data_IF_100337853268
#
_entry.id   IF_100337853268
#
_cell.length_a   1.000
_cell.length_b   1.000
_cell.length_c   1.000
_cell.angle_alpha   90.00
_cell.angle_beta   90.00
_cell.angle_gamma   90.00
#
_symmetry.space_group_name_H-M   'P 1'
#
loop_
_entity.id
_entity.type
_entity.pdbx_description
1 polymer ?
#
# COMPACT_ATOMS: atom_id res chain seq x y z
N UNK A 1 -0.49 7.27 24.23
CA UNK A 1 0.28 8.78 23.80
C UNK A 1 -0.17 9.83 23.19
N UNK A 2 0.58 11.16 23.83
CA UNK A 2 -0.03 12.13 23.61
C UNK A 2 1.15 12.93 22.15
N UNK A 3 -0.05 14.17 22.11
CA UNK A 3 0.40 14.33 20.62
C UNK A 3 1.82 14.91 20.63
N UNK A 4 2.40 15.48 21.46
CA UNK A 4 4.29 15.88 21.37
C UNK A 4 5.01 14.71 21.00
N UNK A 5 4.37 13.17 21.35
CA UNK A 5 4.64 11.65 21.66
C UNK A 5 5.26 11.20 20.33
N UNK A 6 3.83 12.06 19.75
CA UNK A 6 3.96 11.12 18.28
C UNK A 6 4.44 11.77 17.41
N UNK A 7 4.19 13.13 17.18
CA UNK A 7 5.05 14.31 16.17
C UNK A 7 6.59 14.28 16.88
N UNK A 8 6.97 13.65 17.91
CA UNK A 8 8.23 13.43 18.08
C UNK A 8 9.24 12.05 17.64
N UNK A 9 8.41 10.85 17.03
CA UNK A 9 8.53 9.53 17.14
C UNK A 9 8.69 9.93 15.38
N UNK A 10 7.71 10.96 15.06
CA UNK A 10 7.61 10.99 13.65
C UNK A 10 8.87 12.04 13.32
N UNK A 11 9.25 12.94 14.13
CA UNK A 11 10.17 13.29 13.27
C UNK A 11 11.27 12.66 13.66
N UNK A 12 12.04 11.45 14.84
CA UNK A 12 12.74 10.97 14.59
C UNK A 12 13.03 9.83 13.65
N UNK A 13 11.56 9.12 13.08
CA UNK A 13 11.46 8.15 11.93
C UNK A 13 12.21 8.84 10.43
N UNK A 14 11.88 10.10 10.33
CA UNK A 14 12.10 10.92 9.30
C UNK A 14 13.66 11.53 9.13
N UNK A 15 14.21 11.70 10.14
CA UNK A 15 15.53 12.55 10.51
C UNK A 15 16.52 11.52 10.05
N UNK A 16 15.84 10.05 10.46
CA UNK A 16 16.24 8.87 10.22
C UNK A 16 17.16 8.45 8.76
N UNK A 17 16.26 8.80 7.71
CA UNK A 17 16.93 9.12 6.30
C UNK A 17 17.59 10.28 5.61
N UNK A 18 18.57 9.29 4.92
CA UNK A 18 19.28 10.54 4.45
C UNK A 18 18.09 11.51 3.12
N UNK A 19 17.93 12.52 2.77
CA UNK A 19 17.28 13.64 2.13
C UNK A 19 16.72 12.56 0.95
N UNK A 20 17.74 11.53 -0.14
CA UNK A 20 17.11 10.87 -1.35
C UNK A 20 16.17 9.72 -0.69
N UNK A 21 16.24 9.13 0.69
CA UNK A 21 15.14 7.82 0.88
C UNK A 21 14.19 8.88 1.43
N UNK A 22 14.69 10.16 2.22
CA UNK A 22 13.22 10.88 2.87
C UNK A 22 12.14 11.44 1.67
N UNK A 23 12.94 11.77 0.54
CA UNK A 23 11.83 11.98 -0.84
C UNK A 23 10.97 11.01 -1.92
N UNK A 24 11.64 9.99 -1.60
CA UNK A 24 11.04 8.37 -2.14
C UNK A 24 10.11 7.99 -1.61
N UNK A 25 10.76 7.74 0.40
CA UNK A 25 9.66 7.44 1.13
C UNK A 25 8.18 8.33 1.07
N UNK A 26 8.64 10.27 0.69
CA UNK A 26 7.40 10.64 0.96
C UNK A 26 6.31 10.26 -0.70
N UNK A 27 7.12 10.01 -1.57
CA UNK A 27 6.55 9.38 -3.13
C UNK A 27 5.52 8.60 -2.49
N UNK A 28 6.40 7.55 -2.12
CA UNK A 28 5.27 6.27 -2.03
C UNK A 28 4.28 6.91 -1.25
N UNK A 29 4.65 7.10 0.10
CA UNK A 29 3.54 6.87 1.06
C UNK A 29 2.42 8.27 0.62
N UNK A 30 2.67 9.49 -0.18
CA UNK A 30 1.55 10.07 -0.82
C UNK A 30 0.73 9.44 -1.92
N UNK A 31 1.66 8.70 -2.40
CA UNK A 31 0.97 7.78 -4.02
C UNK A 31 0.24 6.93 -3.25
N UNK A 32 0.33 6.02 -2.17
CA UNK A 32 -0.86 4.93 -1.83
C UNK A 32 -1.99 5.58 -1.46
N UNK A 33 -1.66 6.53 -0.37
CA UNK A 33 -3.11 7.74 0.01
C UNK A 33 -3.44 7.86 -1.10
N UNK A 34 -3.22 8.78 -2.01
CA UNK A 34 -3.78 9.08 -3.57
C UNK A 34 -4.48 8.00 -4.32
N UNK A 35 -3.76 6.63 -4.38
CA UNK A 35 -4.60 5.41 -4.43
C UNK A 35 -5.53 4.76 -4.03
N UNK A 36 -5.53 4.87 -2.72
CA UNK A 36 -6.71 4.50 -1.89
C UNK A 36 -7.69 5.70 -1.71
N UNK A 37 -7.90 6.93 -2.02
CA UNK A 37 -8.25 8.19 -2.00
C UNK A 37 -9.31 8.00 -3.39
N UNK A 38 -8.08 7.60 -4.81
CA UNK A 38 -8.87 7.58 -5.82
C UNK A 38 -9.87 7.04 -6.21
N UNK A 39 -9.43 5.31 -5.62
CA UNK A 39 -10.35 4.18 -5.10
C UNK A 39 -11.68 4.39 -4.34
N UNK A 40 -11.78 4.67 -3.45
CA UNK A 40 -12.33 5.34 -2.81
C UNK A 40 -14.05 6.41 -3.42
N UNK A 41 -12.74 7.20 -4.00
CA UNK A 41 -14.11 7.90 -4.81
C UNK A 41 -14.92 7.94 -5.82
N UNK A 42 -14.35 6.63 -6.26
CA UNK A 42 -15.11 6.00 -7.83
C UNK A 42 -16.29 4.94 -7.18
N UNK A 43 -17.59 5.51 -7.53
CA UNK A 43 -18.69 4.88 -7.26
C UNK A 43 -18.62 3.63 -8.28
N UNK A 44 -18.13 3.62 -9.31
CA UNK A 44 -17.95 2.30 -10.47
C UNK A 44 -17.09 1.24 -9.64
N UNK A 45 -16.30 1.29 -8.71
CA UNK A 45 -14.96 0.76 -7.97
C UNK A 45 -15.25 -0.75 -7.61
N UNK A 46 -16.30 -0.71 -7.09
CA UNK A 46 -16.85 -1.81 -6.55
C UNK A 46 -18.58 -1.76 -6.88
N UNK A 47 -18.77 -1.61 -8.04
CA UNK A 47 -20.32 -1.58 -8.59
C UNK A 47 -20.23 -2.37 -9.57
N UNK A 48 -20.76 -3.34 -9.67
CA UNK A 48 -21.07 -4.83 -10.79
C UNK A 48 -21.63 -4.01 -11.31
N UNK A 49 -20.84 -4.11 -12.99
CA UNK A 49 -21.52 -3.46 -14.23
C UNK A 49 -21.25 -2.21 -15.04
N UNK A 50 -20.45 -1.56 -13.42
CA UNK A 50 -20.16 -0.06 -13.88
C UNK A 50 -18.74 -0.20 -14.73
N UNK A 51 -18.55 0.27 -15.83
CA UNK A 51 -17.22 0.70 -16.53
C UNK A 51 -15.79 0.99 -15.52
N UNK A 52 -16.06 1.14 -14.43
CA UNK A 52 -14.71 1.11 -13.38
C UNK A 52 -14.37 -0.04 -12.35
N UNK A 53 -15.51 -1.14 -12.86
CA UNK A 53 -15.43 -2.09 -11.77
C UNK A 53 -14.71 -3.13 -12.23
N UNK A 54 -13.64 -3.35 -10.92
CA UNK A 54 -12.77 -3.94 -9.92
C UNK A 54 -12.81 -5.43 -10.99
N UNK A 55 -13.72 -6.15 -10.64
CA UNK A 55 -14.45 -7.77 -11.31
C UNK A 55 -14.02 -7.94 -12.57
N UNK A 56 -14.65 -6.66 -13.04
CA UNK A 56 -14.10 -6.92 -14.96
C UNK A 56 -12.99 -6.61 -14.98
N UNK A 57 -11.69 -5.49 -14.19
CA UNK A 57 -10.67 -5.46 -14.73
C UNK A 57 -9.60 -6.77 -14.26
N UNK A 58 -10.18 -7.55 -13.12
CA UNK A 58 -9.71 -8.37 -12.57
C UNK A 58 -10.29 -9.73 -13.56
N UNK A 59 -11.32 -10.07 -14.32
CA UNK A 59 -11.60 -10.81 -14.98
C UNK A 59 -10.95 -10.50 -16.64
N UNK A 60 -10.85 -9.74 -17.09
CA UNK A 60 -9.76 -9.66 -18.11
C UNK A 60 -8.50 -9.60 -18.34
N UNK A 61 -7.89 -9.81 -16.81
CA UNK A 61 -6.53 -10.31 -16.69
C UNK A 61 -6.16 -11.23 -16.82
N UNK A 62 -7.19 -11.94 -16.12
CA UNK A 62 -7.25 -13.43 -15.76
C UNK A 62 -6.20 -14.23 -16.51
N UNK A 63 -7.01 -14.39 -17.69
CA UNK A 63 -6.20 -15.40 -18.67
C UNK A 63 -4.94 -14.72 -19.20
N UNK A 64 -4.58 -13.58 -18.79
CA UNK A 64 -3.18 -13.48 -19.44
C UNK A 64 -1.98 -13.33 -18.11
N UNK A 65 -2.72 -13.14 -17.41
CA UNK A 65 -1.33 -13.04 -15.70
C UNK A 65 -0.88 -14.16 -15.43
N UNK A 66 0.14 -14.55 -14.87
CA UNK A 66 0.83 -16.31 -14.24
C UNK A 66 0.37 -16.41 -13.23
N UNK A 67 -0.32 -15.42 -12.52
CA UNK A 67 -1.04 -15.44 -11.05
C UNK A 67 -2.76 -16.23 -11.58
N UNK A 68 -2.86 -16.59 -12.50
CA UNK A 68 -4.35 -16.99 -13.23
C UNK A 68 -4.85 -17.29 -11.81
N UNK A 69 -4.69 -18.35 -11.63
CA UNK A 69 -5.24 -19.62 -10.24
C UNK A 69 -5.68 -18.49 -9.38
N UNK A 70 -4.92 -17.69 -8.54
CA UNK A 70 -4.92 -16.60 -7.66
C UNK A 70 -6.14 -15.34 -7.96
N UNK A 71 -5.83 -14.92 -9.17
CA UNK A 71 -6.75 -13.78 -9.94
C UNK A 71 -8.17 -13.79 -10.24
N UNK A 72 -8.22 -15.96 -10.39
CA UNK A 72 -9.54 -16.72 -10.80
C UNK A 72 -10.25 -16.40 -9.18
N UNK A 73 -9.55 -16.73 -8.28
CA UNK A 73 -10.50 -16.31 -6.87
C UNK A 73 -10.72 -15.17 -6.22
N UNK A 74 -9.65 -14.16 -6.75
CA UNK A 74 -9.95 -12.46 -7.13
C UNK A 74 -11.24 -12.10 -7.39
N UNK A 75 -11.79 -12.81 -8.74
CA UNK A 75 -12.85 -12.33 -9.31
C UNK A 75 -14.23 -12.83 -8.67
N UNK A 76 -14.02 -14.29 -7.80
CA UNK A 76 -14.79 -14.60 -6.89
C UNK A 76 -15.60 -13.90 -5.91
N UNK A 77 -14.54 -13.21 -5.67
CA UNK A 77 -14.29 -12.07 -4.18
C UNK A 77 -14.24 -10.37 -4.68
N UNK A 78 -14.71 -10.26 -5.85
CA UNK A 78 -14.03 -8.70 -6.37
C UNK A 78 -14.29 -7.89 -5.69
N UNK A 79 -15.56 -7.58 -4.69
CA UNK A 79 -15.86 -6.34 -3.93
C UNK A 79 -14.82 -6.31 -3.11
N UNK A 80 -15.02 -7.40 -2.15
CA UNK A 80 -13.60 -8.03 -1.31
C UNK A 80 -12.46 -7.62 -1.26
N UNK A 81 -11.85 -7.97 -2.39
CA UNK A 81 -10.96 -8.01 -2.88
C UNK A 81 -10.01 -6.75 -3.00
N UNK A 82 -11.20 -5.86 -4.00
CA UNK A 82 -10.89 -4.25 -3.86
C UNK A 82 -11.39 -3.22 -3.09
N UNK A 83 -12.00 -3.55 -1.96
CA UNK A 83 -12.15 -3.10 -0.64
C UNK A 83 -10.67 -3.24 0.10
N UNK A 84 -10.24 -4.46 -0.15
CA UNK A 84 -9.29 -5.02 1.03
C UNK A 84 -7.93 -4.15 0.01
N UNK A 85 -7.90 -3.69 -1.45
CA UNK A 85 -6.93 -2.74 -1.89
C UNK A 85 -7.00 -2.23 -1.59
N UNK A 86 -7.93 -1.23 -1.41
CA UNK A 86 -8.32 0.07 -0.89
C UNK A 86 -8.01 0.74 0.16
N UNK A 87 -8.24 -0.43 1.76
CA UNK A 87 -7.75 -0.37 2.79
C UNK A 87 -6.15 -0.20 3.02
N UNK A 88 -6.03 -1.23 2.66
CA UNK A 88 -4.57 -1.77 2.44
C UNK A 88 -3.88 -0.60 2.05
N UNK A 89 -4.16 0.13 0.87
CA UNK A 89 -3.41 1.26 0.28
C UNK A 89 -3.28 2.38 0.79
N UNK A 90 -4.01 2.99 1.64
CA UNK A 90 -4.59 3.89 2.59
C UNK A 90 -3.40 3.47 3.66
N UNK A 91 -3.43 2.28 4.16
CA UNK A 91 -2.56 1.41 5.36
C UNK A 91 -1.10 2.19 5.14
N UNK A 92 -0.92 0.89 4.17
CA UNK A 92 0.52 1.33 3.71
C UNK A 92 0.97 2.87 3.60
N UNK A 93 0.05 3.34 2.36
CA UNK A 93 0.34 4.66 2.49
C UNK A 93 0.95 6.19 3.78
N UNK A 94 -0.38 5.90 4.36
CA UNK A 94 -0.04 6.56 6.12
C UNK A 94 1.28 5.90 6.79
N UNK A 95 0.91 4.38 6.98
CA UNK A 95 1.78 4.15 7.59
C UNK A 95 3.34 4.28 7.00
N UNK A 96 3.60 4.58 6.18
CA UNK A 96 4.94 5.01 5.45
C UNK A 96 4.89 7.09 5.62
N UNK A 97 4.31 6.98 5.65
CA UNK A 97 3.92 8.82 6.12
C UNK A 97 4.32 8.78 7.20
N UNK A 98 4.04 8.10 8.31
CA UNK A 98 4.27 8.80 9.96
C UNK A 98 5.13 7.95 10.36
N UNK A 99 5.61 6.73 9.49
CA UNK A 99 6.71 5.92 9.85
C UNK A 99 6.42 4.59 10.92
N UNK A 100 5.09 4.53 11.53
CA UNK A 100 5.04 4.04 12.29
C UNK A 100 4.48 2.30 11.24
N UNK A 101 5.01 1.54 12.03
CA UNK A 101 5.07 0.21 11.23
C UNK A 101 5.36 0.11 9.65
N UNK A 102 6.63 1.24 9.62
CA UNK A 102 7.73 1.21 8.27
C UNK A 102 7.84 0.25 7.75
N UNK A 103 8.36 -1.06 8.63
CA UNK A 103 9.04 -2.39 7.74
C UNK A 103 7.78 -3.14 7.16
N UNK A 104 6.62 -3.34 7.76
CA UNK A 104 5.30 -3.76 7.37
C UNK A 104 4.77 -3.11 6.03
N UNK A 105 4.56 -1.62 6.50
CA UNK A 105 4.34 -0.78 5.45
C UNK A 105 4.80 -1.54 3.95
N UNK A 106 6.16 -1.04 4.23
CA UNK A 106 7.49 -1.04 3.06
C UNK A 106 7.15 -2.73 2.58
N UNK A 107 7.21 -3.96 2.84
CA UNK A 107 7.08 -5.31 2.87
C UNK A 107 5.78 -4.98 2.22
N UNK A 108 4.60 -4.76 2.75
CA UNK A 108 3.35 -4.67 2.11
C UNK A 108 3.73 -3.76 0.84
N UNK A 109 3.37 -2.70 1.00
CA UNK A 109 3.35 -2.12 -0.25
C UNK A 109 4.34 -2.73 -1.52
N UNK A 110 6.01 -3.57 -1.76
CA UNK A 110 6.43 -4.13 -1.95
C UNK A 110 5.62 -5.54 -2.92
N UNK A 111 4.88 -6.27 -1.97
CA UNK A 111 3.97 -7.18 -1.77
C UNK A 111 3.08 -6.81 -3.01
N UNK A 112 2.41 -5.83 -2.67
CA UNK A 112 1.03 -5.33 -3.31
C UNK A 112 1.51 -4.81 -4.75
N UNK A 113 2.72 -4.14 -4.59
CA UNK A 113 3.11 -3.98 -5.93
C UNK A 113 3.52 -4.87 -7.16
N UNK A 114 4.36 -6.03 -6.52
CA UNK A 114 4.71 -7.31 -7.09
C UNK A 114 3.50 -7.91 -7.44
N UNK A 115 2.57 -8.34 -7.15
CA UNK A 115 1.01 -8.77 -7.43
C UNK A 115 0.36 -7.66 -8.49
N UNK A 116 0.46 -6.28 -8.13
CA UNK A 116 -0.11 -5.79 -9.24
C UNK A 116 0.76 -5.94 -10.44
N UNK A 117 1.83 -5.73 -10.34
CA UNK A 117 3.11 -6.31 -11.64
C UNK A 117 2.39 -7.54 -12.34
N UNK A 118 2.66 -8.73 -11.46
CA UNK A 118 2.31 -10.21 -11.72
C UNK A 118 0.79 -10.05 -12.39
N UNK A 119 0.12 -9.46 -12.27
CA UNK A 119 -1.26 -9.23 -12.58
C UNK A 119 -2.05 -8.52 -13.92
N UNK A 120 -1.56 -7.04 -13.49
CA UNK A 120 -2.08 -5.68 -14.31
C UNK A 120 -1.14 -5.54 -15.23
N UNK A 121 0.02 -5.49 -15.27
CA UNK A 121 0.94 -5.13 -15.82
C UNK A 121 2.11 -6.03 -16.47
N UNK A 122 1.86 -7.46 -16.54
CA UNK A 122 3.10 -8.28 -17.13
C UNK A 122 2.74 -8.24 -18.22
N UNK A 123 2.05 -8.39 -18.91
CA UNK A 123 1.72 -8.68 -20.11
C UNK A 123 2.22 -6.69 -21.13
N UNK A 124 2.72 -5.98 -20.15
CA UNK A 124 3.02 -4.74 -20.85
C UNK A 124 4.34 -4.48 -21.50
N UNK A 125 4.56 -4.37 -22.49
CA UNK A 125 5.40 -4.49 -23.27
C UNK A 125 6.01 -2.87 -24.26
N UNK A 126 7.02 -2.05 -24.04
CA UNK A 126 8.06 -2.92 -23.35
C UNK A 126 8.04 -2.28 -21.67
N UNK A 127 8.36 -3.15 -20.57
CA UNK A 127 8.08 -3.10 -19.18
C UNK A 127 7.60 -1.86 -18.64
N UNK A 128 8.94 -0.56 -18.65
CA UNK A 128 8.90 0.55 -18.30
C UNK A 128 7.49 1.12 -18.87
N UNK A 129 6.53 0.66 -19.68
CA UNK A 129 5.43 1.61 -20.28
C UNK A 129 4.57 1.24 -18.71
N UNK A 130 4.77 -0.07 -18.09
CA UNK A 130 3.89 -0.04 -16.90
C UNK A 130 4.88 0.21 -15.34
N UNK A 131 3.81 1.08 -14.40
CA UNK A 131 4.49 1.35 -13.18
C UNK A 131 4.90 0.94 -12.60
N UNK A 132 3.78 -0.78 -12.19
CA UNK A 132 4.29 -1.29 -11.14
C UNK A 132 5.54 -1.90 -10.75
N UNK A 133 6.45 -2.08 -11.91
CA UNK A 133 7.58 -2.42 -11.84
C UNK A 133 8.57 -1.52 -10.77
N UNK A 134 8.46 -0.51 -11.40
CA UNK A 134 9.43 0.48 -11.31
C UNK A 134 8.60 0.90 -9.67
N UNK A 135 7.57 0.70 -9.02
CA UNK A 135 7.11 0.55 -7.63
C UNK A 135 7.47 -0.20 -7.03
N UNK A 136 7.81 -1.84 -7.37
CA UNK A 136 8.59 -2.94 -6.57
C UNK A 136 10.02 -2.62 -6.34
N UNK A 137 10.87 -1.84 -7.29
CA UNK A 137 11.81 -1.48 -7.07
C UNK A 137 11.98 -0.40 -6.16
N UNK A 138 11.48 0.81 -6.16
CA UNK A 138 11.29 1.47 -4.80
C UNK A 138 10.59 1.18 -3.61
N UNK A 139 10.03 0.17 -3.68
CA UNK A 139 9.43 -0.45 -2.03
C UNK A 139 10.77 -0.93 -1.85
N UNK A 140 11.60 -1.38 -2.70
CA UNK A 140 12.61 -2.37 -2.20
C UNK A 140 13.67 -1.58 -2.50
N UNK A 141 14.12 -1.03 -2.31
CA UNK A 141 15.01 0.70 -2.15
C UNK A 141 14.61 1.19 -1.14
N UNK A 142 13.25 1.92 -0.51
CA UNK A 142 13.44 2.17 1.06
C UNK A 142 13.33 0.99 1.99
N UNK A 143 13.23 -0.56 1.39
CA UNK A 143 12.87 -1.54 2.28
C UNK A 143 14.82 -1.63 2.68
N UNK A 144 15.40 -1.97 1.43
CA UNK A 144 16.63 -1.96 1.59
C UNK A 144 17.63 -0.78 2.63
N UNK A 145 16.99 0.58 2.74
CA UNK A 145 17.11 1.36 3.42
C UNK A 145 17.62 1.25 5.12
N UNK A 146 16.30 0.17 5.53
CA UNK A 146 15.54 0.70 6.29
C UNK A 146 16.77 -0.76 6.90
N UNK A 147 17.03 -2.02 6.18
CA UNK A 147 18.05 -2.46 7.05
C UNK A 147 19.43 -2.50 6.83
N UNK A 148 19.75 -1.74 5.94
CA UNK A 148 21.28 -1.15 5.69
C UNK A 148 21.40 -0.49 7.55
N UNK A 149 20.77 0.30 7.96
CA UNK A 149 20.33 0.91 8.92
C UNK A 149 20.78 0.29 10.08
N UNK A 150 19.43 -0.99 10.45
CA UNK A 150 19.15 -1.40 11.64
C UNK A 150 19.89 -3.10 11.78
N UNK A 151 20.78 -3.34 10.53
CA UNK A 151 21.21 -4.24 10.19
C UNK A 151 20.35 -5.75 10.42
N UNK A 152 19.31 -5.49 10.71
CA UNK A 152 18.02 -6.45 11.16
C UNK A 152 16.67 -5.95 11.07
N UNK A 153 16.22 -6.82 10.26
CA UNK A 153 14.53 -6.13 10.26
C UNK A 153 14.07 -6.29 11.91
N UNK A 154 13.88 -5.38 12.39
CA UNK A 154 12.78 -4.48 13.16
C UNK A 154 11.58 -4.98 13.16
N UNK A 155 11.19 -6.17 13.04
CA UNK A 155 9.94 -6.51 13.07
C UNK A 155 9.14 -5.85 14.28
N UNK A 156 8.18 -5.28 14.25
CA UNK A 156 7.21 -4.82 15.14
C UNK A 156 6.59 -5.50 15.83
N UNK A 157 7.06 -5.70 17.36
CA UNK A 157 6.33 -6.60 18.56
C UNK A 157 5.04 -5.92 18.99
N UNK A 158 4.08 -6.81 18.46
CA UNK A 158 2.79 -6.31 18.99
C UNK A 158 2.53 -6.54 20.67
N UNK A 159 3.92 -7.33 21.16
CA UNK A 159 3.44 -7.28 23.01
C UNK A 159 3.68 -5.54 23.34
N UNK A 160 4.19 -4.74 22.33
CA UNK A 160 4.16 -3.68 22.99
C UNK A 160 3.06 -2.56 23.00
N UNK A 161 2.66 -1.65 23.90
CA UNK A 161 0.94 -0.88 23.25
C UNK A 161 1.53 0.29 22.61
N UNK A 162 2.26 0.72 22.19
CA UNK A 162 2.39 1.71 21.38
C UNK A 162 2.17 1.31 19.92
N UNK A 163 2.52 -0.63 19.48
CA UNK A 163 2.25 -0.90 18.34
C UNK A 163 1.01 -1.50 17.91
N UNK A 164 0.56 -1.81 18.97
CA UNK A 164 -1.03 -2.10 18.56
C UNK A 164 -1.61 -0.53 19.03
N UNK A 165 -1.30 0.45 19.76
CA UNK A 165 -2.24 1.83 19.46
C UNK A 165 -1.53 2.20 17.96
N UNK A 166 -0.67 2.21 17.33
CA UNK A 166 -0.28 2.41 16.02
C UNK A 166 -0.91 1.84 14.70
N UNK A 167 -1.11 0.69 15.21
CA UNK A 167 -1.89 -0.30 14.37
C UNK A 167 -3.44 0.30 14.41
N UNK A 168 -3.80 0.75 15.10
CA UNK A 168 -5.18 1.06 15.80
C UNK A 168 -5.45 2.15 15.19
N UNK A 169 -4.46 3.17 15.23
CA UNK A 169 -4.72 4.67 14.69
C UNK A 169 -4.78 4.18 12.92
N UNK A 170 -3.48 3.46 12.21
CA UNK A 170 -3.77 3.44 10.64
C UNK A 170 -4.56 3.10 10.73
N UNK A 171 -5.02 1.76 11.00
CA UNK A 171 -6.24 0.98 10.62
C UNK A 171 -7.15 1.91 10.80
N UNK A 172 -7.71 2.40 12.03
CA UNK A 172 -8.60 3.45 11.84
C UNK A 172 -8.71 5.00 11.18
N UNK A 173 -7.85 5.19 10.76
CA UNK A 173 -7.57 6.71 9.76
C UNK A 173 -8.06 5.88 8.29
N UNK A 174 -7.17 4.79 8.23
CA UNK A 174 -7.64 3.78 6.70
C UNK A 174 -9.37 3.55 6.44
N UNK A 175 -9.97 3.31 7.11
CA UNK A 175 -11.43 3.15 7.53
C UNK A 175 -12.30 4.19 6.80
N UNK A 176 -11.39 5.48 7.84
CA UNK A 176 -12.07 6.51 7.77
C UNK A 176 -11.87 7.44 6.09
N UNK A 177 -10.88 7.11 5.90
CA UNK A 177 -10.13 7.57 4.17
C UNK A 177 -11.48 6.69 3.62
N UNK A 178 -11.73 5.36 3.60
CA UNK A 178 -12.70 5.01 2.93
C UNK A 178 -13.79 5.48 2.72
N UNK A 179 -14.99 5.47 4.08
CA UNK A 179 -15.68 6.21 4.15
C UNK A 179 -16.19 7.69 3.57
N UNK A 180 -15.19 8.49 3.80
CA UNK A 180 -15.29 9.94 3.55
C UNK A 180 -15.02 9.74 2.16
N UNK A 181 -14.16 8.85 1.34
CA UNK A 181 -14.50 9.26 0.14
C UNK A 181 -15.77 8.71 -0.78
N UNK A 182 -16.47 7.83 0.29
CA UNK A 182 -17.50 7.40 -0.73
C UNK A 182 -18.73 8.26 -0.88
N UNK A 183 -18.32 9.15 0.02
CA UNK A 183 -19.67 10.50 0.35
C UNK A 183 -19.25 11.86 -0.48
#
# INVERSE_FOLDING_TARGET
>A
MNNAEVMNLMQRSWGSHPLPISILRLWLGATWVYAGWYKATDSGFLTKGANGYIGSQLAAISTTSPLHFAVQKMVEHADLFGLLAMVSEFAIGLATLTGFMLVYATVGGLLMSLTLWLTLSWTVSPYFLGSDIAYVIMWAVLLGSIFKKSGRLRLPDFSERREVLALAIVGGLSIIGVIAGKN
#
